data_IF_644564125516
#
_entry.id   IF_644564125516
#
_cell.length_a   1.000
_cell.length_b   1.000
_cell.length_c   1.000
_cell.angle_alpha   90.00
_cell.angle_beta   90.00
_cell.angle_gamma   90.00
#
_symmetry.space_group_name_H-M   'P 1'
#
loop_
_entity.id
_entity.type
_entity.pdbx_description
1 polymer ?
#
# COMPACT_ATOMS: atom_id res chain seq x y z
N UNK A 1 20.63 -20.86 -3.79
CA UNK A 1 19.80 -21.53 -4.80
C UNK A 1 19.45 -20.23 -5.83
N UNK A 2 19.23 -21.34 -7.13
CA UNK A 2 18.75 -19.93 -8.93
C UNK A 2 17.23 -20.08 -8.53
N UNK A 3 16.70 -19.02 -8.53
CA UNK A 3 15.56 -18.63 -9.11
C UNK A 3 15.17 -19.05 -10.37
N UNK A 4 14.02 -19.73 -10.70
CA UNK A 4 14.20 -20.32 -11.97
C UNK A 4 12.43 -20.35 -12.43
N UNK A 5 11.95 -20.29 -13.60
CA UNK A 5 10.83 -21.27 -13.52
C UNK A 5 10.47 -22.62 -12.67
N UNK A 6 11.34 -23.34 -13.26
CA UNK A 6 11.00 -24.63 -12.66
C UNK A 6 11.04 -24.55 -11.16
N UNK A 7 12.10 -23.91 -10.25
CA UNK A 7 11.54 -23.65 -9.05
C UNK A 7 9.77 -23.06 -8.33
N UNK A 8 9.70 -22.09 -9.42
CA UNK A 8 8.67 -21.51 -9.16
C UNK A 8 7.22 -22.65 -9.49
N UNK A 9 7.70 -23.81 -10.41
CA UNK A 9 6.57 -24.26 -10.94
C UNK A 9 6.27 -25.65 -9.46
N UNK A 10 7.43 -26.12 -9.18
CA UNK A 10 7.90 -26.99 -8.19
C UNK A 10 7.11 -26.36 -6.68
N UNK A 11 7.09 -25.23 -6.54
CA UNK A 11 7.02 -24.52 -5.40
C UNK A 11 5.42 -24.19 -5.23
N UNK A 12 4.25 -23.85 -6.43
CA UNK A 12 3.26 -24.08 -6.78
C UNK A 12 2.67 -25.35 -6.74
N UNK A 13 3.21 -26.39 -7.29
CA UNK A 13 3.09 -27.71 -6.30
C UNK A 13 2.82 -28.44 -5.50
N UNK A 14 3.53 -27.85 -4.37
CA UNK A 14 3.85 -27.83 -2.65
C UNK A 14 2.75 -26.78 -1.95
N UNK A 15 1.82 -25.95 -3.23
CA UNK A 15 0.55 -25.21 -2.09
C UNK A 15 -0.71 -25.72 -2.63
N UNK A 16 -0.98 -27.12 -2.93
CA UNK A 16 -2.00 -27.68 -3.20
C UNK A 16 -2.57 -27.87 -1.87
N UNK A 17 -4.01 -27.49 -1.24
CA UNK A 17 -4.57 -27.19 -0.45
C UNK A 17 -4.27 -26.33 0.92
N UNK A 18 -2.67 -25.99 0.44
CA UNK A 18 -2.11 -24.82 1.17
C UNK A 18 -2.29 -23.64 1.55
N UNK A 19 -1.87 -23.41 -0.13
CA UNK A 19 -1.88 -21.77 -0.38
C UNK A 19 -3.35 -21.62 -1.49
N UNK A 20 -4.70 -20.77 -1.42
CA UNK A 20 -5.17 -20.55 -2.59
C UNK A 20 -5.22 -20.11 -3.61
N UNK A 21 -5.32 -20.36 -4.90
CA UNK A 21 -5.45 -20.25 -6.11
C UNK A 21 -6.13 -19.30 -5.90
N UNK A 22 -6.05 -17.65 -6.43
CA UNK A 22 -6.77 -16.72 -6.32
C UNK A 22 -7.37 -15.81 -7.78
N UNK A 23 -8.68 -15.74 -7.65
CA UNK A 23 -9.21 -15.47 -8.80
C UNK A 23 -8.52 -14.40 -9.87
N UNK A 24 -8.52 -14.45 -11.20
CA UNK A 24 -7.92 -13.50 -12.07
C UNK A 24 -9.61 -12.68 -12.42
N UNK A 25 -9.87 -11.82 -12.53
CA UNK A 25 -11.00 -11.45 -12.66
C UNK A 25 -10.81 -9.93 -13.84
N UNK A 26 -11.77 -10.47 -14.68
CA UNK A 26 -12.10 -9.24 -15.74
C UNK A 26 -12.34 -7.58 -15.14
N UNK A 27 -12.07 -6.61 -15.27
CA UNK A 27 -13.04 -5.31 -14.67
C UNK A 27 -13.39 -4.73 -15.98
N UNK A 28 -14.47 -4.57 -15.96
CA UNK A 28 -15.08 -4.44 -16.87
C UNK A 28 -15.47 -2.44 -16.84
N UNK A 29 -15.48 -2.03 -16.10
CA UNK A 29 -15.58 -0.45 -15.86
C UNK A 29 -13.80 -0.22 -15.91
N UNK A 30 -12.78 -0.83 -15.57
CA UNK A 30 -11.81 0.30 -15.79
C UNK A 30 -11.23 -0.71 -16.94
N UNK A 31 -11.81 -1.67 -17.65
CA UNK A 31 -11.42 -2.29 -18.88
C UNK A 31 -12.20 -1.02 -20.01
N UNK A 32 -13.22 -0.28 -19.87
CA UNK A 32 -13.88 0.66 -20.22
C UNK A 32 -13.24 1.80 -20.57
N UNK A 33 -12.61 2.44 -19.11
CA UNK A 33 -12.16 3.22 -18.62
C UNK A 33 -10.50 3.68 -19.47
N UNK A 34 -9.84 2.19 -19.77
CA UNK A 34 -8.64 2.61 -20.26
C UNK A 34 -8.68 1.89 -21.49
N UNK A 35 -9.64 1.99 -22.24
CA UNK A 35 -9.87 0.90 -23.68
C UNK A 35 -9.18 0.06 -23.57
N UNK A 36 -8.58 -0.70 -22.35
CA UNK A 36 -7.96 -2.25 -22.63
C UNK A 36 -8.23 -3.40 -21.75
N UNK A 37 -7.54 -4.46 -22.35
CA UNK A 37 -8.21 -5.54 -21.49
C UNK A 37 -7.86 -5.34 -19.60
N UNK A 38 -8.48 -5.31 -18.67
CA UNK A 38 -8.07 -4.73 -17.18
C UNK A 38 -8.31 -6.12 -16.49
N UNK A 39 -7.47 -6.84 -16.00
CA UNK A 39 -7.51 -7.90 -15.18
C UNK A 39 -6.85 -7.91 -13.68
N UNK A 40 -7.62 -8.01 -12.69
CA UNK A 40 -7.61 -7.87 -11.57
C UNK A 40 -7.39 -9.26 -10.92
N UNK A 41 -5.95 -9.45 -10.54
CA UNK A 41 -5.72 -10.62 -9.39
C UNK A 41 -5.14 -10.37 -8.23
N UNK A 42 -6.10 -10.96 -7.51
CA UNK A 42 -7.16 -10.96 -6.23
C UNK A 42 -6.39 -12.03 -4.85
N UNK A 43 -5.34 -11.49 -4.87
CA UNK A 43 -4.69 -11.70 -3.88
C UNK A 43 -4.98 -11.31 -2.57
N UNK A 44 -6.00 -10.31 -2.43
CA UNK A 44 -6.64 -10.07 -1.24
C UNK A 44 -7.80 -11.20 -0.75
N UNK A 45 -7.72 -11.80 -1.84
CA UNK A 45 -8.46 -12.97 -1.10
C UNK A 45 -7.75 -13.89 -0.77
N UNK A 46 -6.89 -14.47 -0.26
CA UNK A 46 -5.92 -15.08 -0.11
C UNK A 46 -6.52 -15.32 1.46
N UNK A 47 -6.19 -16.43 2.22
CA UNK A 47 -6.47 -16.80 3.66
C UNK A 47 -5.98 -15.52 4.37
N UNK A 48 -4.71 -15.11 4.58
CA UNK A 48 -4.38 -14.14 5.47
C UNK A 48 -5.00 -12.69 4.60
N UNK A 49 -5.50 -12.41 4.00
CA UNK A 49 -5.95 -11.48 3.02
C UNK A 49 -4.56 -10.52 2.00
N UNK A 50 -3.95 -10.95 1.70
CA UNK A 50 -2.71 -10.75 1.15
C UNK A 50 -1.93 -12.12 0.61
N UNK A 51 -0.98 -11.43 -0.36
CA UNK A 51 0.37 -12.85 -0.82
C UNK A 51 1.07 -13.34 -0.09
N UNK A 52 1.28 -12.99 1.32
CA UNK A 52 2.74 -12.86 2.01
C UNK A 52 2.88 -14.11 2.36
N UNK A 53 1.27 -15.16 2.17
CA UNK A 53 1.63 -16.40 2.57
C UNK A 53 2.41 -17.30 1.99
N UNK A 54 2.19 -17.19 0.41
CA UNK A 54 3.50 -17.93 -0.50
C UNK A 54 4.49 -18.02 -0.06
N UNK A 55 5.60 -16.86 -0.35
CA UNK A 55 6.66 -16.92 0.08
C UNK A 55 7.34 -17.28 1.80
N UNK A 56 6.01 -16.65 2.34
CA UNK A 56 6.74 -17.49 3.99
C UNK A 56 6.42 -18.94 4.22
N UNK A 57 5.47 -19.57 3.74
CA UNK A 57 5.83 -20.84 3.81
C UNK A 57 6.10 -21.60 2.37
N UNK A 58 6.45 -21.02 1.39
CA UNK A 58 7.48 -21.59 0.77
C UNK A 58 9.05 -21.67 1.53
N UNK A 59 9.42 -20.28 2.02
CA UNK A 59 10.93 -20.18 2.86
C UNK A 59 10.40 -21.74 4.03
N UNK A 60 9.72 -21.64 4.80
CA UNK A 60 9.72 -22.47 6.17
C UNK A 60 9.47 -24.13 5.78
N UNK A 61 8.74 -24.09 4.54
CA UNK A 61 8.92 -25.95 4.06
C UNK A 61 10.09 -26.21 3.62
N UNK A 62 11.19 -25.34 3.45
CA UNK A 62 12.39 -25.82 3.28
C UNK A 62 13.67 -26.03 4.30
N UNK A 63 12.99 -25.76 5.23
CA UNK A 63 13.68 -25.70 6.72
C UNK A 63 14.24 -27.20 6.72
N UNK A 64 15.37 -27.20 7.33
CA UNK A 64 15.95 -28.51 7.55
C UNK A 64 15.24 -28.88 9.19
N UNK A 65 14.97 -30.70 8.97
CA UNK A 65 14.46 -31.06 10.75
C UNK A 65 14.96 -30.20 11.55
N UNK A 66 16.33 -29.87 11.64
CA UNK A 66 17.12 -28.90 12.92
C UNK A 66 16.22 -27.43 13.13
N UNK A 67 16.15 -26.85 11.86
CA UNK A 67 15.75 -25.58 11.95
C UNK A 67 14.24 -25.56 12.33
N UNK A 68 13.53 -26.17 11.95
CA UNK A 68 11.98 -26.57 12.40
C UNK A 68 12.14 -27.10 14.06
N UNK A 69 13.22 -27.84 14.51
CA UNK A 69 12.81 -27.97 15.84
C UNK A 69 12.99 -27.12 16.99
N UNK A 70 14.19 -25.99 16.17
CA UNK A 70 14.37 -24.66 16.75
C UNK A 70 13.60 -23.76 16.68
N UNK A 71 12.79 -23.34 15.93
CA UNK A 71 11.70 -22.72 15.45
C UNK A 71 11.92 -21.39 14.09
N UNK A 72 11.16 -20.54 13.64
CA UNK A 72 11.12 -19.76 13.14
C UNK A 72 10.87 -18.06 14.09
N UNK A 73 11.54 -17.00 13.15
CA UNK A 73 11.24 -15.37 13.95
C UNK A 73 11.11 -14.95 13.00
N UNK A 74 10.59 -13.68 13.35
CA UNK A 74 10.34 -12.38 12.10
C UNK A 74 9.86 -11.18 12.68
N UNK A 75 10.22 -10.08 12.25
CA UNK A 75 9.51 -8.83 12.68
C UNK A 75 8.96 -8.23 11.43
N UNK A 76 7.27 -7.91 12.13
CA UNK A 76 6.34 -7.55 11.49
C UNK A 76 5.52 -6.86 12.07
N UNK A 77 4.23 -6.26 11.99
CA UNK A 77 3.28 -6.07 12.13
C UNK A 77 1.74 -6.40 11.57
N UNK A 78 1.82 -6.86 10.36
CA UNK A 78 0.97 -6.39 9.03
C UNK A 78 1.04 -8.08 8.46
N UNK A 79 1.24 -7.61 7.09
CA UNK A 79 1.26 -8.86 6.16
C UNK A 79 1.87 -10.30 5.78
N UNK A 80 3.03 -9.74 7.05
CA UNK A 80 4.26 -11.08 6.67
C UNK A 80 3.89 -11.35 8.07
N UNK A 81 3.55 -10.62 9.15
CA UNK A 81 3.83 -11.60 10.30
C UNK A 81 2.39 -12.58 10.34
N UNK A 82 1.40 -11.97 9.66
CA UNK A 82 -0.06 -12.52 9.53
C UNK A 82 0.43 -14.27 8.32
N UNK A 83 0.98 -13.56 7.37
CA UNK A 83 1.84 -15.01 6.57
C UNK A 83 2.77 -16.12 7.64
N UNK A 84 3.82 -15.86 8.02
CA UNK A 84 4.38 -16.60 8.81
C UNK A 84 3.46 -16.78 9.97
N UNK A 85 2.81 -16.23 10.57
CA UNK A 85 2.22 -16.87 11.82
C UNK A 85 0.81 -18.17 11.26
N UNK A 86 0.61 -18.06 10.00
CA UNK A 86 -0.56 -19.18 9.16
C UNK A 86 0.46 -20.23 8.91
N UNK A 87 2.06 -19.62 8.25
CA UNK A 87 2.91 -21.28 8.27
C UNK A 87 3.10 -21.66 9.63
N UNK A 88 3.17 -21.00 10.43
CA UNK A 88 3.58 -21.81 11.51
C UNK A 88 2.56 -22.75 11.92
N UNK A 89 1.20 -22.57 12.16
CA UNK A 89 0.34 -23.49 12.29
C UNK A 89 0.02 -24.31 11.41
N UNK A 90 0.45 -24.43 9.91
CA UNK A 90 0.25 -25.04 9.00
C UNK A 90 0.99 -25.87 8.94
N UNK A 91 2.28 -25.89 9.39
CA UNK A 91 4.04 -26.79 9.31
C UNK A 91 3.46 -27.29 10.80
N UNK A 92 3.28 -26.57 11.57
CA UNK A 92 3.41 -27.08 13.21
C UNK A 92 4.67 -26.70 13.65
N UNK A 93 5.39 -25.44 13.11
CA UNK A 93 6.85 -24.86 13.45
C UNK A 93 6.49 -23.61 14.91
N UNK A 94 7.02 -23.98 15.83
CA UNK A 94 6.92 -23.11 16.78
C UNK A 94 7.53 -21.84 16.23
N UNK A 95 7.04 -20.54 15.94
CA UNK A 95 7.03 -19.05 15.72
C UNK A 95 7.73 -18.11 16.93
N UNK A 96 8.13 -17.06 16.59
CA UNK A 96 7.92 -15.62 17.45
C UNK A 96 8.23 -14.60 16.39
N UNK A 97 6.84 -13.69 16.89
CA UNK A 97 6.66 -12.61 16.07
C UNK A 97 7.40 -11.21 16.86
N UNK A 98 7.95 -10.95 16.33
CA UNK A 98 8.66 -9.58 17.31
C UNK A 98 7.79 -7.88 16.84
N UNK A 99 6.85 -7.30 17.39
CA UNK A 99 6.18 -6.18 16.69
C UNK A 99 6.62 -5.05 17.61
N UNK A 100 7.00 -3.80 17.29
CA UNK A 100 6.67 -2.61 18.19
C UNK A 100 5.50 -2.58 19.22
N UNK A 101 6.13 -1.67 20.46
CA UNK A 101 5.30 -1.80 21.43
C UNK A 101 4.16 -0.52 21.45
N UNK A 102 3.84 0.17 20.49
CA UNK A 102 3.15 0.46 20.22
C UNK A 102 2.43 0.78 18.99
N UNK A 103 2.31 -1.20 18.31
CA UNK A 103 1.63 -2.12 17.84
C UNK A 103 -0.06 -2.12 18.08
N UNK A 104 -1.12 -1.66 17.38
CA UNK A 104 -2.40 -1.11 17.51
C UNK A 104 -2.99 -3.02 18.13
N UNK A 105 -3.52 -3.03 19.20
CA UNK A 105 -4.20 -4.81 19.59
C UNK A 105 -4.75 -5.04 18.59
N UNK A 106 -5.78 -4.64 17.46
CA UNK A 106 -6.41 -5.53 16.45
C UNK A 106 -5.52 -5.87 15.47
N UNK A 107 -4.23 -5.18 15.18
CA UNK A 107 -3.03 -5.87 15.01
C UNK A 107 -2.27 -6.98 15.19
N UNK A 108 -2.61 -6.85 16.41
CA UNK A 108 -1.59 -8.35 17.29
C UNK A 108 -2.60 -9.63 17.36
N UNK A 109 -4.27 -9.22 17.46
CA UNK A 109 -4.61 -10.07 17.98
C UNK A 109 -5.24 -10.84 16.50
N UNK A 110 -5.01 -10.12 15.65
CA UNK A 110 -5.39 -10.49 14.01
C UNK A 110 -3.93 -12.09 13.72
N UNK A 111 -2.73 -11.82 14.30
CA UNK A 111 -1.58 -12.13 14.20
C UNK A 111 -1.53 -13.40 14.93
N UNK A 112 -1.80 -13.33 16.22
CA UNK A 112 -2.41 -14.24 17.50
C UNK A 112 -3.46 -15.07 16.70
N UNK A 113 -4.10 -15.24 15.67
CA UNK A 113 -5.53 -15.66 15.72
C UNK A 113 -5.04 -16.40 14.46
N UNK A 114 -4.27 -16.36 13.19
CA UNK A 114 -3.61 -16.94 12.45
C UNK A 114 -2.50 -17.72 13.19
N UNK A 115 -1.86 -17.42 13.70
CA UNK A 115 -0.93 -18.36 14.58
C UNK A 115 -1.34 -19.49 15.88
N UNK A 116 -2.45 -19.65 15.98
CA UNK A 116 -2.90 -20.56 16.71
C UNK A 116 -2.75 -21.42 17.80
N UNK A 117 -2.29 -20.70 18.41
CA UNK A 117 -0.75 -21.41 19.55
C UNK A 117 0.41 -21.61 18.99
N UNK A 118 0.77 -21.60 18.22
CA UNK A 118 2.37 -22.00 17.43
C UNK A 118 3.23 -20.69 17.62
N UNK A 119 2.55 -19.46 17.99
CA UNK A 119 3.44 -18.44 17.85
C UNK A 119 3.30 -17.48 19.04
N UNK A 120 4.42 -17.15 19.52
CA UNK A 120 4.72 -16.20 20.59
C UNK A 120 5.18 -14.65 19.87
N UNK A 121 4.52 -13.73 20.77
CA UNK A 121 4.43 -12.05 19.86
C UNK A 121 5.02 -11.49 21.41
N UNK A 122 5.95 -11.25 20.61
CA UNK A 122 6.99 -9.92 21.52
C UNK A 122 7.42 -8.32 21.14
N UNK A 123 6.79 -7.74 21.72
CA UNK A 123 6.60 -6.13 21.79
C UNK A 123 7.93 -5.61 22.11
N UNK A 124 9.02 -5.30 21.17
CA UNK A 124 10.08 -4.66 21.62
C UNK A 124 10.24 -3.76 20.55
N UNK A 125 10.80 -2.84 20.77
CA UNK A 125 11.51 -1.57 19.74
C UNK A 125 9.96 -0.50 19.37
N UNK A 126 10.41 0.69 19.77
CA UNK A 126 9.14 1.88 19.15
C UNK A 126 9.10 1.98 17.81
N UNK A 127 10.15 1.52 17.04
CA UNK A 127 10.33 1.37 15.99
C UNK A 127 9.95 0.14 15.00
N UNK A 128 9.56 -0.28 13.57
CA UNK A 128 9.86 -1.16 12.99
C UNK A 128 11.40 -1.55 12.89
N UNK A 129 12.19 -0.71 12.96
CA UNK A 129 13.80 -0.96 12.77
C UNK A 129 14.19 -1.65 14.00
N UNK A 130 14.12 -1.27 15.10
CA UNK A 130 14.11 -1.73 16.17
C UNK A 130 13.66 -3.30 16.24
N UNK A 131 12.12 -3.26 16.17
CA UNK A 131 12.15 -4.76 16.35
C UNK A 131 12.26 -5.60 15.80
N UNK A 132 12.92 -5.08 14.25
CA UNK A 132 13.34 -6.10 13.05
C UNK A 132 15.04 -6.67 13.99
N UNK A 133 15.80 -5.59 14.71
CA UNK A 133 16.93 -5.84 15.36
C UNK A 133 16.95 -6.66 15.80
N UNK A 134 15.85 -6.44 16.88
CA UNK A 134 15.43 -7.54 17.95
C UNK A 134 15.23 -8.86 17.96
N UNK A 135 14.58 -9.15 16.47
CA UNK A 135 14.43 -10.26 16.00
C UNK A 135 15.36 -10.90 15.50
N UNK A 136 16.69 -10.37 14.56
CA UNK A 136 17.59 -10.63 14.19
C UNK A 136 18.33 -10.97 15.21
N UNK A 137 18.32 -10.09 16.52
CA UNK A 137 19.46 -10.26 17.78
C UNK A 137 18.80 -11.62 18.80
N UNK A 138 17.47 -12.10 18.02
CA UNK A 138 17.10 -13.32 18.99
C UNK A 138 17.47 -14.49 18.16
N UNK A 139 17.23 -14.35 17.46
CA UNK A 139 17.79 -15.35 16.12
C UNK A 139 19.14 -15.60 15.98
N UNK A 140 20.09 -15.38 16.08
CA UNK A 140 21.75 -15.09 16.48
C UNK A 140 22.09 -16.27 17.78
N UNK A 141 21.02 -15.99 19.01
CA UNK A 141 21.00 -15.96 20.67
C UNK A 141 20.88 -17.25 20.40
N UNK A 142 19.40 -17.93 19.92
CA UNK A 142 18.80 -19.32 20.49
C UNK A 142 18.48 -20.01 18.92
N UNK A 143 19.40 -19.86 17.81
CA UNK A 143 19.84 -20.75 16.83
C UNK A 143 18.36 -20.78 15.68
N UNK A 144 16.74 -20.19 16.29
CA UNK A 144 15.68 -19.50 15.09
C UNK A 144 15.93 -19.14 14.18
N UNK A 145 15.13 -19.32 12.93
CA UNK A 145 15.90 -19.26 11.57
C UNK A 145 14.67 -18.00 11.54
N UNK A 146 15.54 -16.71 11.14
CA UNK A 146 14.71 -15.44 10.65
C UNK A 146 14.04 -15.71 9.07
N UNK A 147 12.83 -15.01 9.05
CA UNK A 147 12.43 -15.66 7.94
C UNK A 147 11.75 -13.99 7.12
N UNK A 148 12.75 -13.90 6.35
CA UNK A 148 12.96 -12.39 5.60
C UNK A 148 10.99 -11.94 5.09
N UNK A 149 11.33 -10.93 4.54
CA UNK A 149 9.83 -10.04 4.22
C UNK A 149 9.71 -10.22 2.73
N UNK A 150 10.97 -10.56 2.09
CA UNK A 150 10.99 -10.09 0.59
C UNK A 150 12.57 -10.60 0.55
N UNK A 151 13.82 -10.44 0.90
CA UNK A 151 15.60 -10.52 0.30
C UNK A 151 15.43 -11.80 0.88
N UNK A 152 14.70 -13.33 0.08
CA UNK A 152 15.10 -14.45 0.03
C UNK A 152 14.86 -15.06 -1.11
N UNK A 153 15.77 -16.19 -1.56
CA UNK A 153 15.54 -16.85 -2.89
C UNK A 153 14.18 -17.31 -2.79
N UNK A 154 13.76 -17.94 -1.34
CA UNK A 154 12.41 -19.24 -1.18
C UNK A 154 11.15 -17.75 -1.36
N UNK A 155 11.49 -16.74 -0.57
CA UNK A 155 10.40 -16.18 -0.36
C UNK A 155 9.91 -15.41 -1.76
N UNK A 156 10.98 -14.81 -2.59
CA UNK A 156 10.90 -14.79 -4.43
C UNK A 156 10.19 -15.84 -5.12
N UNK A 157 10.56 -17.18 -4.76
CA UNK A 157 9.82 -18.05 -5.49
C UNK A 157 8.65 -18.31 -5.32
N UNK A 158 8.61 -18.37 -4.01
CA UNK A 158 6.87 -18.58 -3.77
C UNK A 158 6.11 -17.56 -3.86
N UNK A 159 6.27 -16.09 -4.01
CA UNK A 159 5.85 -14.98 -4.82
C UNK A 159 5.87 -15.15 -6.28
N UNK A 160 6.73 -15.80 -7.03
CA UNK A 160 6.67 -16.07 -8.19
C UNK A 160 5.67 -17.01 -9.00
N UNK A 161 4.87 -17.89 -7.96
CA UNK A 161 3.47 -18.66 -8.07
C UNK A 161 2.43 -17.76 -8.92
N UNK A 162 2.60 -16.44 -8.31
CA UNK A 162 1.17 -15.50 -8.47
C UNK A 162 1.21 -15.36 -9.51
N UNK A 163 2.97 -15.37 -10.55
CA UNK A 163 2.99 -15.10 -11.96
C UNK A 163 2.65 -16.26 -12.90
N UNK A 164 2.98 -17.52 -11.84
CA UNK A 164 2.66 -18.61 -12.88
C UNK A 164 1.03 -18.60 -12.96
N UNK A 165 0.12 -18.47 -11.38
CA UNK A 165 -1.26 -18.62 -12.16
C UNK A 165 -1.94 -17.51 -13.26
N UNK A 166 -1.36 -16.69 -13.48
CA UNK A 166 -1.51 -15.63 -14.45
C UNK A 166 -1.81 -15.98 -15.52
N UNK A 167 -0.12 -16.28 -15.73
CA UNK A 167 0.40 -16.39 -17.25
C UNK A 167 -0.64 -18.05 -17.56
N UNK A 168 -1.09 -18.92 -16.68
CA UNK A 168 -1.86 -19.77 -17.05
C UNK A 168 -3.34 -19.74 -17.17
N UNK A 169 -3.86 -18.30 -16.25
CA UNK A 169 -5.27 -18.37 -16.36
C UNK A 169 -5.76 -17.52 -17.68
N UNK A 170 -4.67 -17.10 -18.11
CA UNK A 170 -4.79 -15.91 -19.92
C UNK A 170 -4.18 -16.88 -20.11
N UNK A 171 -3.65 -18.03 -20.92
CA UNK A 171 -3.10 -18.81 -21.52
C UNK A 171 -2.02 -18.18 -22.40
N UNK A 172 -1.09 -17.44 -21.53
CA UNK A 172 -0.26 -16.37 -21.94
C UNK A 172 -0.56 -15.08 -23.22
N UNK A 173 -1.75 -14.93 -23.01
CA UNK A 173 -2.34 -13.43 -23.59
C UNK A 173 -2.37 -12.33 -22.24
N UNK A 174 -0.90 -11.94 -22.13
CA UNK A 174 -0.68 -10.78 -21.23
C UNK A 174 -0.12 -10.08 -21.77
N UNK A 175 -0.38 -8.73 -21.86
CA UNK A 175 0.88 -8.25 -22.51
C UNK A 175 1.58 -7.02 -21.71
N UNK A 176 1.03 -6.76 -20.35
CA UNK A 176 1.58 -5.72 -19.05
C UNK A 176 0.72 -6.20 -18.04
N UNK A 177 1.60 -6.05 -17.01
CA UNK A 177 1.50 -6.57 -15.56
C UNK A 177 2.10 -5.49 -14.75
N UNK A 178 1.27 -4.96 -13.89
CA UNK A 178 1.70 -3.87 -12.72
C UNK A 178 1.25 -4.46 -11.08
N UNK A 179 2.81 -3.99 -10.55
CA UNK A 179 2.64 -4.83 -9.24
C UNK A 179 3.22 -3.96 -8.53
N UNK A 180 2.96 -3.30 -7.03
CA UNK A 180 3.03 -2.89 -5.80
C UNK A 180 4.76 -3.13 -5.32
N UNK A 181 5.54 -2.37 -5.22
CA UNK A 181 6.59 -2.39 -4.76
C UNK A 181 6.90 -1.83 -3.17
N UNK A 182 7.30 -2.77 -2.17
CA UNK A 182 8.23 -1.86 -1.41
C UNK A 182 9.72 -2.81 -1.33
N UNK A 183 9.72 -3.54 -0.72
CA UNK A 183 11.02 -4.44 -0.85
C UNK A 183 11.62 -5.22 -2.01
N UNK A 184 11.05 -5.12 -3.22
CA UNK A 184 10.24 -5.99 -4.18
C UNK A 184 10.27 -7.15 -4.24
N UNK A 185 9.58 -8.16 -3.31
CA UNK A 185 9.65 -9.64 -2.96
C UNK A 185 8.94 -10.33 -4.16
N UNK A 186 7.48 -9.62 -4.59
CA UNK A 186 6.71 -9.92 -5.50
C UNK A 186 6.94 -9.45 -6.50
N UNK A 187 6.98 -8.57 -7.00
CA UNK A 187 7.36 -8.27 -8.38
C UNK A 187 8.41 -8.56 -9.17
N UNK A 188 9.42 -9.14 -8.48
CA UNK A 188 10.75 -10.32 -8.11
C UNK A 188 10.24 -11.19 -8.82
N UNK A 189 9.65 -11.99 -8.25
CA UNK A 189 9.29 -13.28 -8.34
C UNK A 189 8.48 -13.69 -9.56
N UNK A 190 7.30 -12.61 -9.85
CA UNK A 190 6.46 -12.65 -11.18
C UNK A 190 7.01 -12.44 -11.70
N UNK A 191 7.96 -10.76 -11.83
CA UNK A 191 8.67 -10.66 -12.96
C UNK A 191 9.60 -11.75 -13.49
N UNK A 192 10.58 -12.46 -13.04
CA UNK A 192 11.19 -13.51 -13.44
C UNK A 192 10.33 -14.90 -13.80
N UNK A 193 9.12 -14.88 -13.60
CA UNK A 193 8.55 -16.15 -14.24
C UNK A 193 7.96 -15.78 -15.55
N UNK A 194 7.44 -14.62 -15.41
CA UNK A 194 6.76 -13.67 -16.92
C UNK A 194 7.53 -13.64 -17.98
N UNK A 195 8.63 -12.59 -17.70
CA UNK A 195 9.57 -12.73 -18.26
C UNK A 195 10.79 -13.60 -18.70
N UNK A 196 10.57 -14.99 -18.55
CA UNK A 196 11.50 -16.29 -19.11
C UNK A 196 10.14 -17.14 -19.24
N UNK A 197 8.83 -16.65 -19.39
CA UNK A 197 7.91 -17.79 -20.65
C UNK A 197 7.98 -16.74 -21.81
N UNK A 198 8.03 -15.30 -21.64
CA UNK A 198 7.24 -14.36 -23.06
C UNK A 198 7.99 -13.15 -22.40
N UNK A 199 9.25 -12.73 -23.24
CA UNK A 199 9.80 -11.40 -22.96
C UNK A 199 9.55 -10.12 -23.20
N UNK A 200 8.39 -10.52 -24.37
CA UNK A 200 7.22 -9.46 -24.44
C UNK A 200 6.58 -8.34 -23.55
N UNK A 201 6.63 -9.35 -22.73
CA UNK A 201 5.10 -8.50 -21.57
C UNK A 201 5.90 -7.86 -21.09
N UNK A 202 5.84 -6.85 -20.30
CA UNK A 202 5.85 -5.58 -19.83
C UNK A 202 5.71 -6.01 -18.16
N UNK A 203 6.91 -5.52 -17.48
CA UNK A 203 6.65 -5.58 -16.28
C UNK A 203 6.96 -4.28 -15.39
N UNK A 204 5.91 -3.84 -15.13
CA UNK A 204 6.13 -2.15 -14.46
C UNK A 204 5.50 -2.28 -12.84
N UNK A 205 6.50 -1.72 -12.38
CA UNK A 205 6.47 -1.54 -10.87
C UNK A 205 5.96 -0.22 -10.27
N UNK A 206 5.28 -0.41 -9.35
CA UNK A 206 4.41 1.03 -8.57
C UNK A 206 4.56 1.10 -7.43
N UNK A 207 5.40 2.15 -7.39
CA UNK A 207 6.00 2.41 -5.41
C UNK A 207 5.12 4.22 -5.35
N UNK A 208 4.79 4.35 -4.22
CA UNK A 208 4.09 5.59 -3.68
C UNK A 208 5.20 6.67 -3.85
N UNK A 209 4.87 7.79 -3.62
CA UNK A 209 5.96 9.15 -3.49
C UNK A 209 6.05 9.07 -2.08
N UNK A 210 7.45 8.97 -2.05
CA UNK A 210 7.82 9.52 -0.53
C UNK A 210 8.25 7.64 0.36
N UNK A 211 8.20 6.86 -0.82
CA UNK A 211 8.36 5.39 -0.21
C UNK A 211 9.09 4.61 -2.13
N UNK A 212 10.02 5.75 -2.42
CA UNK A 212 10.13 5.01 -3.77
C UNK A 212 11.79 4.72 -4.11
N UNK A 213 11.80 3.59 -2.93
CA UNK A 213 13.52 3.32 -2.80
C UNK A 213 13.85 2.39 -3.56
N UNK A 214 13.36 1.77 -4.37
CA UNK A 214 13.63 0.91 -5.86
C UNK A 214 13.36 1.47 -7.03
N UNK A 215 12.82 2.89 -7.12
CA UNK A 215 13.22 3.39 -8.69
C UNK A 215 14.02 4.52 -8.00
N UNK A 216 14.61 4.90 -7.09
CA UNK A 216 15.52 5.79 -6.64
C UNK A 216 17.14 4.77 -6.75
N UNK A 217 17.09 3.59 -6.34
CA UNK A 217 18.01 2.73 -6.57
C UNK A 217 18.56 2.18 -7.75
N UNK A 218 17.48 2.07 -8.46
CA UNK A 218 17.66 1.21 -10.01
C UNK A 218 18.08 2.65 -10.94
N UNK A 219 17.55 4.09 -11.02
CA UNK A 219 18.06 4.54 -11.63
C UNK A 219 19.69 5.11 -11.47
N UNK A 220 20.05 4.96 -9.64
CA UNK A 220 21.36 5.43 -9.25
C UNK A 220 22.26 4.01 -9.62
N UNK A 221 21.90 3.48 -9.96
CA UNK A 221 22.65 1.65 -10.50
C UNK A 221 23.09 1.03 -9.17
N UNK A 222 22.57 1.39 -8.08
CA UNK A 222 22.88 1.25 -6.66
C UNK A 222 21.88 0.91 -5.33
N UNK A 223 21.83 0.07 -5.02
CA UNK A 223 21.04 0.06 -3.53
C UNK A 223 20.94 1.75 -2.46
N UNK A 224 19.95 2.19 -2.71
CA UNK A 224 19.48 3.47 -1.65
C UNK A 224 19.05 3.31 -1.30
N UNK A 225 19.16 3.76 0.18
CA UNK A 225 17.96 3.89 1.23
C UNK A 225 17.82 5.00 1.35
N UNK A 226 16.42 5.51 1.50
CA UNK A 226 15.40 6.20 1.93
C UNK A 226 16.01 7.13 3.22
N UNK A 227 16.21 8.98 3.24
CA UNK A 227 15.89 8.97 5.18
C UNK A 227 15.31 8.82 5.90
N UNK A 228 13.74 9.08 5.49
CA UNK A 228 12.21 8.90 5.82
C UNK A 228 11.51 8.61 4.28
N UNK A 229 9.91 7.73 5.09
CA UNK A 229 9.26 7.21 4.48
C UNK A 229 7.91 7.54 4.90
N UNK A 230 7.04 7.83 3.61
CA UNK A 230 5.82 7.82 3.87
C UNK A 230 5.03 6.36 4.01
N UNK A 231 4.25 6.16 5.01
CA UNK A 231 3.88 5.18 5.59
C UNK A 231 2.21 4.95 5.68
N UNK A 232 1.79 5.98 4.35
CA UNK A 232 0.33 6.05 4.27
C UNK A 232 0.35 4.22 3.94
N UNK A 233 1.17 4.06 2.31
CA UNK A 233 1.71 2.61 2.06
C UNK A 233 2.24 1.88 3.16
N UNK A 234 1.36 1.72 4.13
CA UNK A 234 2.37 0.65 4.86
C UNK A 234 2.61 -0.57 4.85
N UNK A 235 1.85 -1.42 3.65
CA UNK A 235 2.39 -2.68 3.13
C UNK A 235 3.44 -2.47 2.37
N UNK A 236 4.07 -1.23 1.30
CA UNK A 236 5.29 -0.94 0.67
C UNK A 236 6.19 0.15 1.68
N UNK A 237 5.77 0.98 2.53
CA UNK A 237 6.89 1.92 3.12
C UNK A 237 8.29 0.98 3.57
N UNK A 238 9.13 0.70 2.50
CA UNK A 238 10.00 0.24 2.88
C UNK A 238 11.32 1.43 2.62
N UNK A 239 11.93 1.02 3.25
CA UNK A 239 13.54 2.31 3.12
C UNK A 239 14.39 2.16 2.24
N UNK A 240 14.80 0.79 2.33
CA UNK A 240 15.87 -0.01 1.62
C UNK A 240 15.30 -1.14 0.92
N UNK A 241 15.75 -1.57 -0.17
CA UNK A 241 15.43 -2.58 -1.10
C UNK A 241 15.75 -3.65 -1.01
N UNK A 242 15.98 -4.53 -0.87
CA UNK A 242 16.15 -6.10 -0.86
C UNK A 242 17.25 -6.27 -1.91
N UNK A 243 18.45 -6.53 -1.59
CA UNK A 243 19.66 -6.93 -2.64
C UNK A 243 19.38 -7.48 -3.61
N UNK A 244 18.68 -8.95 -3.68
CA UNK A 244 18.19 -10.01 -4.59
C UNK A 244 17.55 -9.59 -5.20
N UNK A 245 16.19 -8.26 -4.69
CA UNK A 245 15.32 -7.79 -5.22
C UNK A 245 15.74 -6.65 -5.91
N UNK A 246 17.09 -6.16 -5.59
CA UNK A 246 17.47 -5.18 -6.60
C UNK A 246 18.20 -5.41 -7.89
N UNK A 247 18.94 -6.73 -7.95
CA UNK A 247 19.38 -7.31 -8.90
C UNK A 247 18.41 -8.31 -9.89
N UNK A 248 17.41 -8.76 -9.51
CA UNK A 248 16.21 -9.00 -10.57
C UNK A 248 15.40 -7.72 -11.08
N UNK A 249 15.25 -7.20 -10.37
CA UNK A 249 14.60 -5.71 -10.71
C UNK A 249 14.83 -5.31 -11.85
N UNK A 250 16.57 -4.93 -11.78
CA UNK A 250 17.44 -4.53 -12.60
C UNK A 250 17.19 -5.33 -14.41
N UNK A 251 16.92 -6.40 -13.84
CA UNK A 251 17.02 -7.28 -14.93
C UNK A 251 15.70 -7.37 -15.77
N UNK A 252 14.70 -7.29 -14.88
CA UNK A 252 13.22 -7.78 -15.16
C UNK A 252 11.69 -6.68 -15.32
N UNK A 253 11.92 -5.70 -14.39
CA UNK A 253 11.34 -4.77 -14.51
C UNK A 253 11.59 -4.32 -15.40
N UNK A 254 10.39 -3.09 -16.39
CA UNK A 254 10.56 -2.38 -17.62
C UNK A 254 10.78 -1.31 -17.11
N UNK A 255 9.98 -1.00 -16.45
CA UNK A 255 9.90 0.48 -15.47
C UNK A 255 9.24 0.90 -14.38
N UNK A 256 9.26 1.32 -13.15
CA UNK A 256 8.28 2.52 -12.34
C UNK A 256 7.85 3.33 -12.43
N UNK A 257 6.39 3.65 -11.80
CA UNK A 257 5.28 4.21 -12.00
C UNK A 257 5.40 4.59 -10.48
N UNK A 258 5.50 6.19 -10.56
CA UNK A 258 5.71 6.37 -8.77
C UNK A 258 4.41 7.24 -8.67
N UNK A 259 3.34 7.08 -7.84
CA UNK A 259 2.12 7.21 -7.97
C UNK A 259 2.08 8.38 -5.86
N UNK A 260 1.27 9.62 -6.57
CA UNK A 260 1.15 10.28 -5.10
C UNK A 260 -0.21 9.48 -4.18
N UNK A 261 0.29 9.71 -3.53
CA UNK A 261 -0.87 8.77 -1.64
C UNK A 261 -1.89 9.62 -2.11
N UNK A 262 -2.12 10.66 -2.06
CA UNK A 262 -3.95 11.33 -2.72
C UNK A 262 -4.47 10.53 -4.03
N UNK A 263 -3.59 10.19 -5.33
CA UNK A 263 -4.07 9.16 -5.82
C UNK A 263 -4.54 7.64 -5.44
N UNK A 264 -3.71 7.27 -4.63
CA UNK A 264 -3.99 6.30 -4.50
C UNK A 264 -5.27 5.85 -3.31
N UNK A 265 -5.48 6.83 -2.46
CA UNK A 265 -6.54 6.96 -1.93
C UNK A 265 -7.66 7.41 -2.19
N UNK A 266 -7.90 7.67 -3.57
CA UNK A 266 -9.08 8.05 -4.48
C UNK A 266 -9.26 6.72 -5.08
N UNK A 267 -8.15 6.03 -5.93
CA UNK A 267 -7.98 4.78 -6.06
C UNK A 267 -8.84 3.38 -5.20
N UNK A 268 -8.47 3.84 -4.21
CA UNK A 268 -9.15 2.66 -2.55
C UNK A 268 -10.42 3.51 -2.85
N UNK A 269 -10.91 4.34 -2.73
CA UNK A 269 -12.10 5.12 -2.75
C UNK A 269 -12.97 3.90 -3.82
N UNK A 270 -12.49 4.79 -5.14
CA UNK A 270 -13.15 4.45 -6.37
C UNK A 270 -13.10 2.57 -6.84
N UNK A 271 -12.48 1.56 -6.01
CA UNK A 271 -12.50 0.55 -6.03
C UNK A 271 -13.45 0.15 -5.36
N UNK A 272 -13.44 0.46 -4.31
CA UNK A 272 -14.43 0.06 -3.12
C UNK A 272 -15.99 0.66 -3.77
N UNK A 273 -15.84 1.66 -3.73
CA UNK A 273 -17.40 2.30 -4.63
C UNK A 273 -18.13 1.33 -5.61
N UNK A 274 -16.93 1.48 -6.68
CA UNK A 274 -17.93 0.53 -8.02
C UNK A 274 -17.70 -0.59 -7.83
N UNK A 275 -16.37 -1.19 -7.41
CA UNK A 275 -16.44 -3.00 -7.58
C UNK A 275 -16.54 -3.80 -6.15
N UNK A 276 -17.00 -2.84 -5.29
CA UNK A 276 -17.14 -3.56 -3.59
C UNK A 276 -15.46 -4.48 -3.14
N UNK A 277 -14.40 -3.57 -3.49
CA UNK A 277 -13.18 -4.37 -3.54
C UNK A 277 -12.88 -3.43 -2.38
N UNK A 278 -12.45 -4.33 -1.00
CA UNK A 278 -11.66 -3.68 -0.03
C UNK A 278 -10.04 -3.98 -0.15
N UNK A 279 -9.60 -2.58 -0.63
CA UNK A 279 -7.74 -3.05 -0.73
C UNK A 279 -7.45 -1.98 0.51
N UNK A 280 -6.44 -2.48 1.00
CA UNK A 280 -5.51 -1.77 1.97
C UNK A 280 -4.38 -0.82 0.67
N UNK A 281 -4.05 0.47 1.24
CA UNK A 281 -3.25 1.32 -0.03
C UNK A 281 -2.07 0.86 -0.84
N UNK A 282 -1.41 -0.60 0.09
CA UNK A 282 -0.28 -0.82 -0.68
C UNK A 282 -1.16 -1.73 -2.06
N UNK A 283 -2.56 -2.50 -1.85
CA UNK A 283 -2.90 -3.27 -2.44
C UNK A 283 -3.63 -2.30 -3.82
N UNK A 284 -3.91 -0.96 -3.59
CA UNK A 284 -4.35 -0.54 -4.57
C UNK A 284 -2.99 0.53 -5.87
N UNK A 285 -2.12 0.22 -5.32
CA UNK A 285 -1.08 0.49 -5.75
C UNK A 285 -0.95 0.84 -7.62
N UNK A 286 -0.78 -0.88 -7.55
CA UNK A 286 -1.13 -1.37 -9.25
C UNK A 286 -2.03 -1.10 -10.34
N UNK A 287 -3.11 -0.43 -9.31
CA UNK A 287 -4.81 -0.48 -10.01
C UNK A 287 -4.37 1.46 -10.47
N UNK A 288 -3.48 2.00 -8.93
CA UNK A 288 -3.41 3.35 -9.65
C UNK A 288 -2.03 3.81 -10.66
N UNK A 289 -1.83 2.81 -10.72
CA UNK A 289 -0.47 2.50 -11.94
C UNK A 289 -1.53 2.91 -13.29
N UNK A 290 -2.38 2.19 -13.54
CA UNK A 290 -2.73 2.63 -14.52
C UNK A 290 -2.86 3.69 -15.57
N UNK A 291 -3.22 4.84 -14.68
CA UNK A 291 -3.26 6.30 -15.12
C UNK A 291 -2.18 6.91 -16.01
N UNK A 292 -0.94 6.58 -15.39
CA UNK A 292 0.25 6.86 -15.96
C UNK A 292 0.82 6.18 -16.86
N UNK A 293 0.51 4.84 -17.45
CA UNK A 293 0.07 4.18 -18.69
C UNK A 293 -0.87 4.12 -19.92
N UNK A 294 -1.91 5.19 -19.27
CA UNK A 294 -3.33 5.16 -20.15
C UNK A 294 -2.98 5.00 -21.84
N UNK A 295 -2.03 6.12 -22.11
CA UNK A 295 -1.94 5.84 -23.54
C UNK A 295 -0.78 4.67 -24.20
N UNK A 296 -0.65 4.20 -23.27
CA UNK A 296 0.15 2.85 -23.64
C UNK A 296 -0.32 1.55 -23.68
N UNK A 297 -1.24 1.03 -22.96
CA UNK A 297 -2.02 0.19 -22.93
C UNK A 297 -3.34 -0.21 -24.04
N UNK A 298 -3.95 0.42 -24.76
CA UNK A 298 -5.06 0.71 -25.36
C UNK A 298 -5.15 -0.98 -26.35
N UNK A 299 -6.36 -1.37 -26.23
CA UNK A 299 -6.16 -2.43 -26.64
C UNK A 299 -5.58 -3.66 -26.48
N UNK A 300 -5.04 -3.66 -25.36
CA UNK A 300 -3.60 -4.63 -24.50
C UNK A 300 -4.30 -5.20 -23.72
N UNK A 301 -3.78 -7.11 -22.89
CA UNK A 301 -3.91 -7.04 -21.72
C UNK A 301 -3.34 -6.81 -20.89
N UNK A 302 -3.65 -6.45 -19.85
CA UNK A 302 -3.01 -5.84 -18.67
C UNK A 302 -3.64 -6.25 -17.18
N UNK A 303 -2.76 -6.40 -16.63
CA UNK A 303 -2.92 -7.52 -15.40
C UNK A 303 -2.28 -6.45 -13.83
N UNK A 304 -3.72 -5.99 -13.24
CA UNK A 304 -2.68 -5.51 -11.81
C UNK A 304 -3.51 -6.33 -10.51
N UNK A 305 -1.85 -7.07 -9.83
CA UNK A 305 -2.29 -7.29 -8.69
C UNK A 305 -2.98 -6.77 -7.45
N UNK A 306 -4.03 -7.00 -7.30
CA UNK A 306 -4.60 -6.44 -5.72
C UNK A 306 -3.24 -7.38 -4.81
N UNK A 307 -2.43 -6.70 -4.14
CA UNK A 307 -1.57 -7.48 -3.18
C UNK A 307 -1.92 -7.65 -1.75
N UNK A 308 -3.17 -7.26 -1.54
CA UNK A 308 -3.73 -6.96 0.06
C UNK A 308 -4.83 -6.34 0.49
N UNK A 309 -5.68 -6.80 1.01
CA UNK A 309 -6.78 -6.11 1.58
C UNK A 309 -6.94 -5.61 3.22
N UNK A 310 -5.87 -6.12 3.75
CA UNK A 310 -6.02 -5.82 5.75
C UNK A 310 -6.16 -4.67 5.82
N UNK A 311 -6.95 -3.42 5.61
CA UNK A 311 -6.93 -2.40 5.65
C UNK A 311 -8.21 -2.11 7.01
N UNK A 312 -7.74 -1.46 7.80
CA UNK A 312 -8.59 -1.06 9.13
C UNK A 312 -9.69 0.23 8.61
N UNK A 313 -10.87 -0.49 8.88
CA UNK A 313 -12.13 0.66 8.72
C UNK A 313 -12.15 1.87 9.49
N UNK A 314 -11.15 2.27 10.51
CA UNK A 314 -10.82 3.35 11.28
C UNK A 314 -9.78 3.87 10.23
N UNK A 315 -9.14 3.99 9.56
CA UNK A 315 -8.58 4.67 8.39
C UNK A 315 -9.03 5.24 7.07
N UNK A 316 -11.00 4.56 7.00
CA UNK A 316 -11.31 5.18 6.03
C UNK A 316 -11.52 6.27 5.83
N UNK A 317 -11.75 7.39 7.05
CA UNK A 317 -11.81 8.60 7.45
C UNK A 317 -10.07 9.69 6.91
N UNK A 318 -9.29 9.28 6.82
CA UNK A 318 -8.58 9.19 6.49
C UNK A 318 -7.87 9.60 5.02
N UNK A 319 -8.29 8.03 4.66
CA UNK A 319 -8.30 7.71 3.01
C UNK A 319 -9.50 8.66 2.07
N UNK A 320 -10.53 9.24 2.73
CA UNK A 320 -11.30 9.86 2.01
C UNK A 320 -11.17 11.21 1.99
N UNK A 321 -10.45 11.82 3.29
CA UNK A 321 -9.68 12.77 3.39
C UNK A 321 -8.71 13.20 2.05
N UNK A 322 -7.60 12.26 2.23
CA UNK A 322 -6.74 12.39 1.56
C UNK A 322 -7.46 13.02 0.16
N UNK A 323 -7.74 11.77 -0.40
CA UNK A 323 -9.16 11.07 -1.29
C UNK A 323 -9.96 13.15 -2.16
N UNK A 324 -10.00 13.49 -1.44
CA UNK A 324 -10.83 14.95 -1.86
C UNK A 324 -10.34 15.94 -1.80
N UNK A 325 -8.84 16.14 -0.90
CA UNK A 325 -7.91 17.16 -0.60
C UNK A 325 -7.76 16.69 -2.38
N UNK A 326 -6.35 15.58 -2.60
CA UNK A 326 -5.96 15.60 -4.17
C UNK A 326 -7.12 15.63 -5.40
N UNK A 327 -8.08 15.65 -4.74
CA UNK A 327 -9.34 16.00 -6.18
C UNK A 327 -8.93 17.41 -5.94
N UNK A 328 -8.94 18.09 -5.29
CA UNK A 328 -8.87 19.55 -4.87
C UNK A 328 -10.73 19.58 -4.79
N UNK A 329 -10.65 18.63 -4.16
CA UNK A 329 -12.82 19.05 -3.74
C UNK A 329 -12.88 19.24 -2.05
N UNK A 330 -11.66 19.55 -1.58
CA UNK A 330 -11.77 19.77 -0.16
C UNK A 330 -10.49 20.70 -0.01
N UNK A 331 -10.98 21.75 0.46
CA UNK A 331 -10.06 22.65 0.66
C UNK A 331 -10.05 23.45 2.41
N UNK A 332 -9.31 23.70 3.26
CA UNK A 332 -9.13 24.02 4.65
C UNK A 332 -8.28 25.43 4.33
N UNK A 333 -8.99 26.38 5.40
CA UNK A 333 -8.63 27.89 5.18
C UNK A 333 -8.49 28.07 7.04
N UNK A 334 -7.89 29.44 7.29
CA UNK A 334 -7.89 29.72 8.78
C UNK A 334 -8.34 31.54 8.10
N UNK A 335 -9.40 31.51 8.02
CA UNK A 335 -10.23 32.77 7.81
C UNK A 335 -10.46 33.77 8.94
N UNK A 336 -9.99 34.76 8.86
CA UNK A 336 -10.27 36.11 9.68
C UNK A 336 -12.13 36.92 10.05
N UNK A 337 -12.80 36.14 10.58
CA UNK A 337 -14.21 37.27 11.19
C UNK A 337 -13.86 38.08 11.85
N UNK A 338 -14.15 39.17 11.15
CA UNK A 338 -14.45 40.65 12.13
C UNK A 338 -15.57 40.31 13.17
N UNK A 339 -15.46 40.85 14.39
CA UNK A 339 -16.29 40.65 15.65
C UNK A 339 -17.52 41.51 15.48
N UNK A 340 -18.15 41.35 14.37
CA UNK A 340 -19.53 42.26 14.20
C UNK A 340 -20.74 40.99 13.63
N UNK A 341 -21.79 40.96 14.66
CA UNK A 341 -22.92 40.13 13.70
C UNK A 341 -23.06 40.21 12.27
N UNK A 342 -23.44 38.86 11.90
CA UNK A 342 -23.44 38.53 10.50
C UNK A 342 -22.42 38.31 9.76
N UNK A 343 -21.05 38.34 10.47
CA UNK A 343 -19.80 38.02 9.43
C UNK A 343 -19.92 36.82 8.78
N UNK A 344 -20.36 35.64 9.73
CA UNK A 344 -20.59 34.13 9.23
C UNK A 344 -21.40 34.25 8.03
N UNK A 345 -22.82 34.35 8.46
CA UNK A 345 -23.76 34.92 7.12
C UNK A 345 -23.26 35.59 6.03
N UNK A 346 -22.53 36.23 6.25
CA UNK A 346 -22.00 37.39 4.84
C UNK A 346 -21.00 35.75 4.15
N UNK A 347 -20.46 35.45 4.56
CA UNK A 347 -19.53 34.64 3.89
C UNK A 347 -20.23 33.68 3.20
N UNK A 348 -21.09 32.97 4.10
CA UNK A 348 -22.00 32.00 3.54
C UNK A 348 -23.04 32.64 2.18
N UNK A 349 -23.28 33.71 2.73
CA UNK A 349 -24.17 34.18 1.20
C UNK A 349 -24.01 34.58 0.17
N UNK A 350 -22.40 34.87 0.59
CA UNK A 350 -22.09 35.66 -0.69
C UNK A 350 -20.52 35.27 -1.00
N UNK A 351 -19.99 34.48 -1.02
CA UNK A 351 -18.27 33.47 -0.61
C UNK A 351 -19.01 32.57 -1.39
N UNK A 352 -19.83 31.55 -0.52
CA UNK A 352 -19.56 29.92 -0.59
C UNK A 352 -20.56 29.82 -2.39
N UNK A 353 -20.75 29.19 -3.03
CA UNK A 353 -21.32 28.88 -4.39
C UNK A 353 -22.70 28.08 -4.07
N UNK A 354 -23.31 27.51 -4.82
CA UNK A 354 -24.91 27.01 -4.34
C UNK A 354 -24.63 26.02 -3.69
N UNK A 355 -23.37 25.14 -3.74
CA UNK A 355 -23.16 23.47 -3.88
C UNK A 355 -21.86 23.07 -3.31
N UNK A 356 -21.52 24.29 -2.47
CA UNK A 356 -20.15 23.98 -1.36
C UNK A 356 -20.82 23.98 -0.50
N UNK A 357 -20.00 22.86 0.09
CA UNK A 357 -20.55 22.65 1.76
C UNK A 357 -19.42 23.25 2.42
N UNK A 358 -19.68 24.04 4.24
CA UNK A 358 -18.87 24.03 4.97
C UNK A 358 -18.97 22.38 5.99
N UNK A 359 -18.17 21.66 5.75
CA UNK A 359 -17.54 20.35 6.48
C UNK A 359 -16.69 20.58 7.78
N UNK A 360 -16.03 21.63 7.93
CA UNK A 360 -15.53 22.01 9.34
C UNK A 360 -15.54 23.31 9.56
N UNK A 361 -16.13 23.85 10.97
CA UNK A 361 -16.06 25.15 11.35
C UNK A 361 -15.67 25.04 12.94
N UNK A 362 -14.33 25.86 12.93
CA UNK A 362 -13.62 26.00 14.80
C UNK A 362 -13.73 27.41 14.60
N UNK A 363 -14.03 27.98 15.44
CA UNK A 363 -13.97 29.13 15.60
C UNK A 363 -14.31 29.28 17.65
N UNK A 364 -11.98 29.81 17.71
CA UNK A 364 -12.18 30.44 19.44
C UNK A 364 -11.58 31.38 19.27
N UNK A 365 -12.80 31.95 20.33
CA UNK A 365 -13.01 33.87 20.47
C UNK A 365 -11.65 33.64 21.88
N UNK A 366 -10.79 33.89 21.39
CA UNK A 366 -9.25 33.90 22.29
C UNK A 366 -9.59 35.60 23.17
N UNK A 367 -9.81 36.15 22.70
CA UNK A 367 -9.62 37.86 23.30
C UNK A 367 -10.70 38.71 23.17
N UNK A 368 -10.92 39.90 23.55
CA UNK A 368 -11.68 41.48 23.10
C UNK A 368 -10.95 41.56 22.08
N UNK A 369 -9.87 41.00 21.18
CA UNK A 369 -9.55 41.55 19.98
C UNK A 369 -10.44 41.38 18.88
N UNK A 370 -10.55 42.42 17.97
CA UNK A 370 -11.31 42.81 16.65
C UNK A 370 -11.65 41.40 16.09
N UNK A 371 -10.86 41.27 15.99
CA UNK A 371 -10.69 39.68 14.87
C UNK A 371 -10.14 38.89 15.31
N UNK A 372 -10.88 37.05 14.53
CA UNK A 372 -10.37 36.44 15.35
C UNK A 372 -10.05 34.98 14.34
N UNK A 373 -9.27 34.17 14.25
CA UNK A 373 -9.36 33.19 12.78
C UNK A 373 -10.38 31.74 13.14
N UNK A 374 -11.31 31.87 12.08
CA UNK A 374 -11.68 30.51 12.50
C UNK A 374 -11.50 29.74 11.35
N UNK A 375 -10.80 28.20 11.54
CA UNK A 375 -10.58 26.85 10.90
C UNK A 375 -12.16 27.02 10.29
N UNK A 376 -11.96 26.56 8.84
CA UNK A 376 -12.98 26.26 7.99
C UNK A 376 -12.04 25.38 6.95
N UNK A 377 -13.11 24.03 6.65
CA UNK A 377 -13.21 23.10 5.95
C UNK A 377 -14.52 22.99 4.58
N UNK A 378 -13.89 23.86 3.45
CA UNK A 378 -14.87 23.84 2.48
C UNK A 378 -14.58 22.44 1.60
N UNK A 379 -15.89 21.79 1.35
CA UNK A 379 -16.00 20.40 0.36
C UNK A 379 -16.81 21.33 -0.99
N UNK A 380 -16.19 21.47 -2.14
CA UNK A 380 -17.12 21.65 -3.52
C UNK A 380 -16.95 20.05 -4.32
N UNK A 381 -18.04 20.75 -4.82
CA UNK A 381 -19.09 19.35 -5.84
C UNK A 381 -17.58 19.59 -7.18
N UNK A 382 -17.08 21.06 -7.79
CA UNK A 382 -16.58 20.74 -8.43
C UNK A 382 -14.94 21.79 -8.31
N UNK A 383 -14.06 21.40 -8.84
CA UNK A 383 -12.86 22.24 -8.12
C UNK A 383 -12.78 23.45 -8.82
N UNK A 384 -13.01 23.68 -9.35
CA UNK A 384 -13.25 24.76 -10.43
C UNK A 384 -14.42 25.91 -9.81
N UNK A 385 -14.64 25.42 -8.56
CA UNK A 385 -15.48 26.49 -7.85
C UNK A 385 -14.38 27.15 -6.78
N UNK A 386 -13.26 26.83 -7.01
CA UNK A 386 -12.16 27.41 -5.30
C UNK A 386 -11.44 28.88 -5.81
N UNK A 387 -11.77 29.02 -7.58
CA UNK A 387 -11.17 30.45 -7.57
C UNK A 387 -11.95 31.79 -7.93
N UNK A 388 -13.90 31.19 -7.53
CA UNK A 388 -14.95 31.67 -7.36
C UNK A 388 -14.98 32.30 -5.90
N UNK A 389 -14.39 31.33 -4.89
CA UNK A 389 -14.48 31.56 -3.47
C UNK A 389 -13.51 32.18 -3.59
N UNK A 390 -11.79 32.47 -3.73
CA UNK A 390 -10.99 33.35 -3.76
C UNK A 390 -10.97 34.47 -3.89
N UNK A 391 -11.78 34.42 -5.03
CA UNK A 391 -12.23 35.61 -5.86
C UNK A 391 -13.28 36.92 -4.77
N UNK A 392 -14.34 36.20 -4.54
CA UNK A 392 -15.06 36.83 -3.71
C UNK A 392 -14.99 36.92 -2.02
N UNK A 393 -13.94 35.72 -1.46
CA UNK A 393 -13.12 36.04 0.14
C UNK A 393 -12.22 37.75 -0.50
N UNK A 394 -11.65 38.04 -1.48
CA UNK A 394 -10.92 39.15 -1.78
C UNK A 394 -11.90 40.35 -1.71
N UNK A 395 -13.09 39.90 -2.67
CA UNK A 395 -13.94 41.26 -2.79
C UNK A 395 -14.71 41.63 -1.88
N UNK A 396 -15.15 40.50 -0.80
CA UNK A 396 -15.87 40.88 0.40
C UNK A 396 -15.28 41.26 1.78
N UNK A 397 -13.31 41.21 1.51
CA UNK A 397 -12.37 42.11 2.38
C UNK A 397 -12.23 40.37 3.67
N UNK A 398 -12.09 39.40 3.15
CA UNK A 398 -12.25 38.40 3.88
C UNK A 398 -10.56 38.00 4.23
N UNK A 399 -10.24 38.27 5.39
CA UNK A 399 -8.32 37.94 5.05
C UNK A 399 -8.39 36.34 5.52
N UNK A 400 -7.95 35.79 4.78
CA UNK A 400 -7.39 34.44 4.92
C UNK A 400 -6.20 33.70 4.63
N UNK A 401 -5.74 32.73 4.74
CA UNK A 401 -4.94 31.88 4.69
C UNK A 401 -4.98 30.57 4.35
N UNK A 402 -5.12 29.72 2.98
CA UNK A 402 -5.05 28.52 2.78
C UNK A 402 -4.07 27.34 3.17
N UNK A 403 -4.88 26.19 3.76
CA UNK A 403 -3.43 25.75 4.88
C UNK A 403 -3.58 24.30 3.49
N UNK A 404 -1.86 24.47 3.15
CA UNK A 404 -1.55 23.25 2.34
C UNK A 404 -1.30 22.18 3.21
N UNK A 405 -0.80 20.94 2.34
CA UNK A 405 -0.81 19.49 2.64
C UNK A 405 0.24 19.60 3.78
N UNK A 406 1.28 20.51 3.01
CA UNK A 406 2.42 20.24 4.17
C UNK A 406 2.81 20.70 5.11
N UNK A 407 1.47 21.69 5.73
CA UNK A 407 1.90 22.39 7.04
C UNK A 407 1.75 21.18 7.91
N UNK A 408 1.52 21.70 9.45
CA UNK A 408 1.67 20.66 10.42
C UNK A 408 -0.11 20.58 10.85
N UNK A 409 -0.54 21.72 10.96
CA UNK A 409 -2.18 22.20 10.64
C UNK A 409 -2.64 20.91 9.88
N UNK A 410 -2.50 20.81 8.92
CA UNK A 410 -2.94 19.65 7.92
C UNK A 410 -3.40 18.73 8.65
N UNK A 411 -1.45 18.20 8.91
CA UNK A 411 -1.66 16.74 9.82
C UNK A 411 -2.22 16.94 10.98
N UNK A 412 -2.80 18.03 11.37
CA UNK A 412 -3.46 17.69 12.59
C UNK A 412 -5.13 17.64 12.30
N UNK A 413 -5.62 17.93 10.94
CA UNK A 413 -6.72 17.88 10.66
C UNK A 413 -7.66 16.73 10.74
N UNK A 414 -6.55 15.57 9.89
CA UNK A 414 -6.45 14.43 9.21
C UNK A 414 -5.88 13.24 9.92
#
# INVERSE_FOLDING_TARGET
MKITISEIEKAAKKFEGVVKKTPLQLNSRLSKLYGANIYLKREDLQEIRSYKIRGAYNKMIHLTAREKNLGVVTASAGNHAQGVASSCTKLKIKGVIFMPVVTPNQKIERVKYFGDGYIQIKLIGQTYDESTKAAKDYSRETGTTYIPAFDDEFVITGQGTVGKEIFEELEGKIDYLLAPIGGGGLISGVGIYLKEKNKKIKIIGVEAKGADCMDRSLKAEKIISLDSVDTFCDGCAVKTPGKLNFDICKKYVDSIEIIDTGYVAKAIVDIYQNEGIITEPAGALSVSGLENIKGKIKGKTVVCIISGGNNDLLRYPEILERSLVYQGKKYYFLIEFAQKPGQLKKFLNHVLGPTDDIVLFEYVKKNNKEQGPALVGIELKDKKNLDSILIKMKEYNFNYKMIEDKELLYSYLI
#
